data_IF_829980878306
#
_entry.id   IF_829980878306
#
_cell.length_a   1.000
_cell.length_b   1.000
_cell.length_c   1.000
_cell.angle_alpha   90.00
_cell.angle_beta   90.00
_cell.angle_gamma   90.00
#
_symmetry.space_group_name_H-M   'P 1'
#
loop_
_entity.id
_entity.type
_entity.pdbx_description
1 polymer ?
#
# COMPACT_ATOMS: atom_id res chain seq x y z
N UNK A 1 11.98 8.33 -3.75
CA UNK A 1 11.59 7.07 -3.11
C UNK A 1 12.87 6.36 -2.44
N UNK A 2 12.22 5.88 -1.39
CA UNK A 2 13.74 5.10 -0.06
C UNK A 2 12.73 4.66 0.67
N UNK A 3 13.63 3.09 1.09
CA UNK A 3 13.16 2.88 2.03
C UNK A 3 13.33 3.51 3.51
N UNK A 4 12.27 3.70 4.48
CA UNK A 4 11.43 3.81 5.42
C UNK A 4 12.85 3.99 6.44
N UNK A 5 13.15 5.07 7.67
CA UNK A 5 13.89 5.27 8.66
C UNK A 5 13.58 5.09 9.74
N UNK A 6 14.14 4.80 10.85
CA UNK A 6 13.26 4.86 12.05
C UNK A 6 12.43 6.14 12.61
N UNK A 7 12.83 7.20 11.94
CA UNK A 7 12.57 8.68 12.75
C UNK A 7 11.20 8.84 11.51
N UNK A 8 11.15 8.29 10.07
CA UNK A 8 10.37 8.42 9.27
C UNK A 8 8.50 7.63 10.01
N UNK A 9 8.31 6.75 11.14
CA UNK A 9 7.20 6.25 11.53
C UNK A 9 6.12 6.64 11.62
N UNK A 10 6.04 7.88 12.48
CA UNK A 10 5.08 8.59 12.79
C UNK A 10 4.37 9.59 11.77
N UNK A 11 5.05 9.73 10.30
CA UNK A 11 4.61 10.49 8.93
C UNK A 11 4.02 9.68 8.63
N UNK A 12 4.54 8.25 8.33
CA UNK A 12 4.08 7.31 8.01
C UNK A 12 2.76 7.15 8.18
N UNK A 13 2.95 6.64 9.62
CA UNK A 13 1.05 6.57 10.50
C UNK A 13 -0.16 7.63 10.14
N UNK A 14 0.35 9.12 9.90
CA UNK A 14 -0.26 9.98 9.60
C UNK A 14 -0.76 9.97 8.31
N UNK A 15 0.27 8.86 7.45
CA UNK A 15 -0.21 9.14 5.65
C UNK A 15 -1.71 7.71 5.63
N UNK A 16 -0.86 7.05 6.24
CA UNK A 16 -2.36 5.38 6.79
C UNK A 16 -3.19 6.25 7.14
N UNK A 17 -3.07 6.75 8.33
CA UNK A 17 -4.54 7.24 9.04
C UNK A 17 -5.33 7.80 8.02
N UNK A 18 -4.84 9.15 7.50
CA UNK A 18 -5.51 9.61 6.64
C UNK A 18 -6.17 9.23 5.40
N UNK A 19 -5.26 8.60 5.28
CA UNK A 19 -5.96 7.75 3.65
C UNK A 19 -6.48 6.64 3.59
N UNK A 20 -6.64 6.37 5.34
CA UNK A 20 -7.59 5.26 5.39
C UNK A 20 -9.01 5.33 5.71
N UNK A 21 -8.73 6.76 6.50
CA UNK A 21 -10.32 7.28 6.87
C UNK A 21 -10.62 8.26 5.65
N UNK A 22 -10.21 8.56 4.70
CA UNK A 22 -10.80 8.55 3.18
C UNK A 22 -11.41 7.27 2.79
N UNK A 23 -10.84 6.61 2.40
CA UNK A 23 -10.59 5.12 1.97
C UNK A 23 -12.47 4.81 2.58
N UNK A 24 -12.28 4.57 3.70
CA UNK A 24 -13.21 3.57 4.87
C UNK A 24 -13.66 4.69 6.20
N UNK A 25 -14.84 5.41 5.42
CA UNK A 25 -15.64 7.07 6.67
C UNK A 25 -16.00 5.69 7.17
N UNK A 26 -16.37 6.76 8.44
CA UNK A 26 -17.63 6.06 9.50
C UNK A 26 -17.46 5.03 10.50
N UNK A 27 -16.08 3.91 10.59
CA UNK A 27 -15.17 3.65 11.26
C UNK A 27 -15.46 4.69 12.78
N UNK A 28 -15.39 3.83 14.01
CA UNK A 28 -15.03 4.23 15.18
C UNK A 28 -13.13 4.81 15.23
N UNK A 29 -13.45 5.79 15.86
CA UNK A 29 -11.92 6.30 16.25
C UNK A 29 -10.97 5.39 16.61
N UNK A 30 -10.83 4.41 16.85
CA UNK A 30 -9.84 3.54 17.15
C UNK A 30 -9.53 2.36 15.87
N UNK A 31 -10.50 3.17 14.83
CA UNK A 31 -9.93 2.15 13.13
C UNK A 31 -8.61 3.13 12.52
N UNK A 32 -8.72 4.56 13.01
CA UNK A 32 -7.92 5.60 12.83
C UNK A 32 -6.73 5.63 13.73
N UNK A 33 -6.20 4.93 14.32
CA UNK A 33 -5.02 5.00 15.53
C UNK A 33 -4.13 4.42 14.68
N UNK A 34 -2.54 4.97 15.26
CA UNK A 34 -1.27 5.19 14.44
C UNK A 34 -0.92 3.52 15.22
N UNK A 35 -1.35 3.05 16.59
CA UNK A 35 -1.95 2.29 16.56
C UNK A 35 -2.06 0.35 15.85
N UNK A 36 -2.60 0.80 14.48
CA UNK A 36 -3.19 -0.24 13.31
C UNK A 36 -2.21 0.00 12.38
N UNK A 37 -1.09 0.97 12.53
CA UNK A 37 -0.53 1.70 11.24
C UNK A 37 0.76 0.20 11.61
N UNK A 38 1.32 0.32 13.40
CA UNK A 38 2.18 -0.18 13.58
C UNK A 38 2.23 -1.94 13.67
N UNK A 39 0.66 -2.37 13.94
CA UNK A 39 0.68 -3.50 13.79
C UNK A 39 0.66 -3.80 12.52
N UNK A 40 0.02 -3.31 11.38
CA UNK A 40 0.23 -3.81 9.90
C UNK A 40 1.26 -3.78 9.84
N UNK A 41 2.17 -3.31 9.91
CA UNK A 41 3.39 -3.64 9.48
C UNK A 41 4.76 -4.33 10.37
N UNK A 42 4.71 -5.24 11.28
CA UNK A 42 5.20 -6.07 12.10
C UNK A 42 5.89 -6.86 10.73
N UNK A 43 7.22 -7.13 11.02
CA UNK A 43 7.91 -8.34 9.68
C UNK A 43 8.04 -7.78 8.79
N UNK A 44 7.33 -6.20 8.48
CA UNK A 44 7.63 -5.94 6.94
C UNK A 44 8.37 -4.85 6.65
N UNK A 45 9.18 -4.92 5.74
CA UNK A 45 10.02 -3.19 5.62
C UNK A 45 9.10 -2.26 4.63
N UNK A 46 9.04 -0.93 5.10
CA UNK A 46 8.46 0.43 4.37
C UNK A 46 9.25 0.96 3.81
N UNK A 47 8.77 1.10 2.37
CA UNK A 47 9.19 2.08 1.67
C UNK A 47 8.48 3.80 1.51
N UNK A 48 8.56 4.49 1.45
CA UNK A 48 8.05 5.95 1.29
C UNK A 48 8.82 6.81 -0.11
N UNK A 49 7.33 7.35 -0.13
CA UNK A 49 7.42 8.73 -1.21
C UNK A 49 7.72 10.21 -0.81
N UNK A 50 8.65 10.67 -0.93
CA UNK A 50 9.02 11.99 -0.28
C UNK A 50 8.92 12.83 -1.52
N UNK A 51 8.07 14.14 -0.51
CA UNK A 51 7.65 15.32 -2.01
C UNK A 51 8.08 16.59 -1.18
N UNK A 52 9.25 17.50 -1.38
CA UNK A 52 9.24 18.75 -0.97
C UNK A 52 10.18 18.69 0.33
N UNK A 53 10.48 17.44 0.81
CA UNK A 53 10.97 17.10 2.26
C UNK A 53 9.91 16.43 3.07
N UNK A 54 8.72 16.18 2.52
CA UNK A 54 7.27 15.75 3.23
C UNK A 54 7.09 14.21 3.03
N UNK A 55 7.14 13.59 3.62
CA UNK A 55 6.59 12.02 3.38
C UNK A 55 5.20 12.49 2.65
N UNK A 56 4.11 11.62 1.71
CA UNK A 56 3.50 11.69 0.80
C UNK A 56 3.02 10.56 0.48
N UNK A 57 3.67 9.23 0.14
CA UNK A 57 3.25 8.01 0.30
C UNK A 57 3.80 6.63 1.29
N UNK A 58 3.48 5.83 1.98
CA UNK A 58 4.18 4.30 2.12
C UNK A 58 3.49 3.26 1.76
N UNK A 59 4.54 2.31 1.07
CA UNK A 59 4.48 1.33 0.70
C UNK A 59 5.29 -0.33 2.14
N UNK A 60 4.23 -0.95 2.35
CA UNK A 60 4.69 -2.01 3.28
C UNK A 60 4.64 -3.23 2.16
N UNK A 61 6.01 -4.14 2.46
CA UNK A 61 6.24 -5.35 1.49
C UNK A 61 7.30 -6.27 2.42
N UNK A 62 6.40 -7.17 2.70
CA UNK A 62 6.80 -8.88 3.13
C UNK A 62 7.84 -9.31 1.89
N UNK A 63 8.77 -9.36 2.32
CA UNK A 63 10.34 -9.64 1.28
C UNK A 63 10.64 -10.82 1.12
N UNK A 64 10.04 -12.17 1.97
CA UNK A 64 9.94 -13.33 1.74
C UNK A 64 9.20 -13.95 0.61
N UNK A 65 7.93 -13.44 0.57
CA UNK A 65 7.02 -13.72 -0.34
C UNK A 65 7.21 -12.69 -1.99
N UNK A 66 7.65 -11.63 -1.69
CA UNK A 66 8.00 -10.22 -2.29
C UNK A 66 6.10 -9.75 -2.57
N UNK A 67 5.76 -10.06 -1.07
CA UNK A 67 4.62 -9.65 -1.04
C UNK A 67 4.53 -7.77 -0.39
N UNK A 68 3.34 -7.48 -1.32
CA UNK A 68 3.10 -6.03 -0.86
C UNK A 68 1.76 -5.89 -0.21
N UNK A 69 1.54 -5.78 0.52
CA UNK A 69 0.79 -5.56 1.95
C UNK A 69 -0.06 -4.34 1.88
N UNK A 70 0.35 -3.05 1.75
CA UNK A 70 -0.37 -1.73 1.79
C UNK A 70 0.33 -1.01 1.37
N UNK A 71 -0.29 -0.06 0.42
CA UNK A 71 -0.03 0.99 -0.56
C UNK A 71 -0.79 2.17 -0.05
N UNK A 72 -0.59 2.65 0.65
CA UNK A 72 -1.21 4.73 1.35
C UNK A 72 -0.42 5.63 0.63
N UNK A 73 -1.17 7.00 -0.26
CA UNK A 73 -1.08 8.04 -0.52
C UNK A 73 -2.15 9.23 0.14
N UNK A 74 -1.43 10.15 0.40
CA UNK A 74 -2.24 11.18 1.31
C UNK A 74 -3.05 11.59 0.42
N UNK A 75 -4.05 11.95 1.11
CA UNK A 75 -5.52 12.29 0.29
C UNK A 75 -5.09 13.45 -0.63
N UNK A 76 -4.63 14.46 -0.58
CA UNK A 76 -3.90 15.63 -1.40
C UNK A 76 -2.93 15.34 -1.86
N UNK A 77 -2.25 14.13 -2.68
CA UNK A 77 -1.32 13.80 -3.32
C UNK A 77 -1.72 12.50 -4.00
N UNK A 78 -3.13 12.67 -4.35
CA UNK A 78 -3.16 11.45 -5.12
C UNK A 78 -3.98 11.77 -6.65
N UNK A 79 -3.88 10.83 -7.50
CA UNK A 79 -3.53 10.69 -8.86
C UNK A 79 -3.05 11.55 -9.61
N UNK A 80 -1.90 12.07 -8.87
CA UNK A 80 -0.45 12.27 -9.42
C UNK A 80 0.48 11.34 -9.71
N UNK A 81 0.37 9.84 -9.96
CA UNK A 81 1.45 8.83 -10.00
C UNK A 81 2.59 8.75 -9.10
N UNK A 82 2.09 9.11 -7.79
CA UNK A 82 2.97 8.68 -6.43
C UNK A 82 3.09 7.53 -6.13
N UNK A 83 1.63 7.18 -6.20
CA UNK A 83 1.91 5.41 -5.69
C UNK A 83 2.12 4.47 -6.55
N UNK A 84 2.03 4.44 -8.36
CA UNK A 84 2.49 3.52 -9.61
C UNK A 84 4.50 3.79 -8.96
N UNK A 85 4.71 5.51 -8.79
CA UNK A 85 5.93 5.33 -8.72
C UNK A 85 6.92 4.95 -7.66
N UNK A 86 6.10 4.61 -6.67
CA UNK A 86 6.77 4.09 -5.51
C UNK A 86 6.70 2.29 -5.56
N UNK A 87 5.50 1.64 -6.25
CA UNK A 87 5.47 0.56 -6.34
C UNK A 87 6.40 0.24 -7.73
N UNK A 88 6.66 0.68 -8.75
CA UNK A 88 7.75 0.48 -9.47
C UNK A 88 9.13 0.54 -8.78
N UNK A 89 9.05 1.33 -7.61
CA UNK A 89 10.59 1.44 -7.52
C UNK A 89 10.62 0.24 -6.76
N UNK A 90 9.78 -0.22 -5.85
CA UNK A 90 9.65 -1.56 -4.82
C UNK A 90 9.79 -2.96 -5.42
N UNK A 91 9.06 -3.12 -6.76
CA UNK A 91 9.01 -3.79 -7.63
C UNK A 91 10.86 -3.87 -8.47
N UNK A 92 11.59 -3.37 -8.56
CA UNK A 92 12.90 -3.26 -9.21
C UNK A 92 13.71 -3.87 -8.52
N UNK A 93 13.45 -3.91 -6.88
CA UNK A 93 14.03 -4.11 -5.71
C UNK A 93 14.05 -5.87 -5.67
N UNK A 94 12.71 -6.11 -5.88
CA UNK A 94 12.52 -7.39 -5.80
C UNK A 94 13.39 -8.55 -6.63
N UNK A 95 13.78 -9.34 -6.05
CA UNK A 95 14.15 -10.94 -6.75
C UNK A 95 13.05 -11.58 -7.13
N UNK A 96 12.30 -11.42 -8.41
CA UNK A 96 11.43 -11.97 -8.61
C UNK A 96 10.12 -11.46 -8.38
N UNK A 97 8.97 -11.76 -8.78
CA UNK A 97 7.81 -11.37 -9.12
C UNK A 97 6.82 -10.70 -7.81
N UNK A 98 6.94 -9.39 -8.11
CA UNK A 98 6.14 -9.20 -6.88
C UNK A 98 4.69 -9.06 -6.86
N UNK A 99 4.24 -9.72 -5.85
CA UNK A 99 2.43 -9.63 -5.38
C UNK A 99 1.45 -9.03 -4.59
N UNK A 100 -0.02 -8.64 -5.13
CA UNK A 100 -0.69 -8.39 -4.05
C UNK A 100 -1.62 -8.59 -4.08
N UNK A 101 -2.92 -8.29 -3.13
CA UNK A 101 -4.02 -8.57 -3.30
C UNK A 101 -5.04 -7.45 -3.31
N UNK A 102 -6.15 -7.68 -3.98
CA UNK A 102 -6.99 -6.43 -4.27
C UNK A 102 -8.28 -6.83 -4.18
N UNK A 103 -9.24 -6.02 -3.47
CA UNK A 103 -10.87 -6.46 -3.50
C UNK A 103 -11.27 -6.67 -4.47
N UNK A 104 -11.96 -7.31 -5.17
CA UNK A 104 -12.59 -7.74 -6.53
C UNK A 104 -13.82 -6.68 -6.50
N UNK A 105 -14.53 -5.78 -5.21
CA UNK A 105 -14.95 -5.01 -5.61
C UNK A 105 -14.64 -3.60 -6.34
N UNK A 106 -13.44 -3.68 -5.96
CA UNK A 106 -12.12 -2.36 -6.28
C UNK A 106 -11.99 -2.67 -8.03
N UNK A 107 -12.77 -2.24 -8.74
CA UNK A 107 -12.82 -2.34 -10.04
C UNK A 107 -11.89 -1.64 -10.47
N UNK A 108 -11.15 -0.27 -10.35
CA UNK A 108 -10.80 0.77 -10.83
C UNK A 108 -9.09 0.47 -10.41
N UNK A 109 -8.70 -0.14 -9.42
CA UNK A 109 -7.69 -0.92 -8.78
C UNK A 109 -6.95 -2.20 -9.36
N UNK A 110 -8.09 -2.73 -10.30
CA UNK A 110 -8.23 -4.20 -10.81
C UNK A 110 -7.92 -3.63 -12.21
N UNK A 111 -8.05 -2.77 -12.98
CA UNK A 111 -7.96 -2.70 -14.34
C UNK A 111 -7.01 -1.67 -14.75
N UNK A 112 -6.12 -0.69 -13.04
CA UNK A 112 -5.51 0.00 -12.93
C UNK A 112 -4.10 -1.17 -13.03
N UNK A 113 -4.09 -2.17 -12.09
CA UNK A 113 -2.99 -3.42 -12.06
C UNK A 113 -2.38 -4.17 -13.68
N UNK A 114 -4.08 -4.45 -14.15
CA UNK A 114 -4.10 -4.64 -15.42
C UNK A 114 -3.09 -4.10 -16.47
N UNK A 115 -3.21 -2.54 -16.52
CA UNK A 115 -2.89 -1.76 -17.37
C UNK A 115 -1.41 -1.75 -17.33
N UNK A 116 -0.89 -1.85 -16.26
CA UNK A 116 0.45 -1.81 -15.80
C UNK A 116 1.22 -3.39 -15.99
N UNK A 117 0.59 -3.85 -16.22
CA UNK A 117 1.48 -5.41 -16.77
C UNK A 117 1.24 -6.57 -15.58
N UNK A 118 0.34 -6.50 -14.23
CA UNK A 118 -0.03 -7.31 -13.38
C UNK A 118 -1.53 -8.47 -14.04
N UNK A 119 -1.16 -9.76 -13.57
CA UNK A 119 -2.16 -10.89 -13.95
C UNK A 119 -2.55 -11.54 -12.99
N UNK A 120 -3.95 -11.78 -12.90
CA UNK A 120 -4.51 -12.58 -11.87
C UNK A 120 -4.17 -13.75 -11.95
N UNK A 121 -3.22 -14.54 -10.38
CA UNK A 121 -2.68 -15.88 -10.25
C UNK A 121 -3.75 -16.68 -8.88
N UNK A 122 -4.76 -16.04 -8.27
CA UNK A 122 -5.28 -16.70 -7.30
C UNK A 122 -6.71 -15.41 -7.02
N UNK A 123 -7.41 -16.02 -6.15
CA UNK A 123 -8.51 -15.47 -5.55
C UNK A 123 -9.18 -16.02 -4.38
N UNK A 124 -9.59 -15.55 -3.87
CA UNK A 124 -9.99 -16.10 -2.19
C UNK A 124 -11.37 -15.52 -1.70
N UNK A 125 -11.93 -15.51 0.07
CA UNK A 125 -12.59 -14.53 0.60
C UNK A 125 -12.16 -13.91 1.58
N UNK A 126 -12.35 -12.62 2.17
CA UNK A 126 -12.07 -12.36 3.36
C UNK A 126 -12.81 -12.06 4.26
N UNK A 127 -13.35 -11.44 5.44
CA UNK A 127 -14.40 -11.06 5.66
C UNK A 127 -15.38 -9.36 5.32
N UNK A 128 -14.16 -8.60 4.25
CA UNK A 128 -14.21 -7.69 3.90
C UNK A 128 -15.01 -8.21 2.25
N UNK A 129 -14.80 -9.16 2.14
CA UNK A 129 -15.36 -9.95 0.93
C UNK A 129 -14.61 -10.50 -0.21
N UNK A 130 -14.56 -10.78 -1.53
CA UNK A 130 -14.23 -11.74 -2.22
C UNK A 130 -12.72 -10.63 -2.89
N UNK A 131 -11.57 -11.28 -2.95
CA UNK A 131 -10.43 -10.63 -3.77
C UNK A 131 -9.79 -11.65 -4.55
N UNK A 132 -9.02 -10.84 -5.36
CA UNK A 132 -7.60 -11.00 -6.21
C UNK A 132 -6.81 -11.38 -5.52
N UNK A 133 -5.66 -12.10 -6.19
CA UNK A 133 -3.91 -12.06 -5.77
C UNK A 133 -3.76 -11.80 -7.32
N UNK A 134 -2.79 -10.55 -7.22
CA UNK A 134 -2.18 -10.09 -8.64
C UNK A 134 -0.72 -10.20 -8.64
N UNK A 135 -0.16 -10.27 -9.47
CA UNK A 135 1.33 -10.24 -9.76
C UNK A 135 2.01 -9.77 -10.93
N UNK A 136 3.34 -9.48 -10.89
CA UNK A 136 3.67 -8.66 -11.92
C UNK A 136 5.11 -9.65 -12.41
#
# INVERSE_FOLDING_TARGET
>A
MRRARADDHAACARVFIDAYRQAFPGHPDGYYAPERYYESIAGEEQWVAVLGGEIVAVLSIFWPENFIHSLYVAPDRQGCGIGTALLDAVCREAHGNCELKCDQANRRAIAFYRRKGWREVGEGIADTGPWVRLRK
#
